data_IF_094222339192
#
_entry.id   IF_094222339192
#
_cell.length_a   1.000
_cell.length_b   1.000
_cell.length_c   1.000
_cell.angle_alpha   90.00
_cell.angle_beta   90.00
_cell.angle_gamma   90.00
#
_symmetry.space_group_name_H-M   'P 1'
#
loop_
_entity.id
_entity.type
_entity.pdbx_description
1 polymer ?
#
# COMPACT_ATOMS: atom_id res chain seq x y z
N UNK A 1 8.94 -26.99 -28.68
CA UNK A 1 8.68 -25.44 -29.02
C UNK A 1 8.18 -24.59 -27.86
N UNK A 2 9.51 -23.76 -27.27
CA UNK A 2 9.68 -23.91 -26.11
C UNK A 2 9.23 -22.68 -25.81
N UNK A 3 8.14 -22.62 -24.83
CA UNK A 3 7.46 -21.04 -24.06
C UNK A 3 8.01 -21.17 -22.94
N UNK A 4 9.05 -19.77 -23.16
CA UNK A 4 9.54 -19.61 -21.81
C UNK A 4 8.55 -18.66 -21.73
N UNK A 5 7.80 -18.63 -20.16
CA UNK A 5 7.43 -17.69 -19.37
C UNK A 5 8.48 -17.01 -18.80
N UNK A 6 8.04 -16.19 -18.83
CA UNK A 6 8.80 -14.92 -18.37
C UNK A 6 9.13 -14.88 -16.59
N UNK A 7 10.39 -13.97 -15.92
CA UNK A 7 10.33 -14.55 -14.56
C UNK A 7 8.93 -14.52 -14.13
N UNK A 8 7.82 -15.06 -13.09
CA UNK A 8 7.02 -14.64 -12.43
C UNK A 8 7.39 -13.97 -11.42
N UNK A 9 7.20 -12.72 -11.52
CA UNK A 9 7.61 -11.59 -10.28
C UNK A 9 6.70 -11.60 -9.13
N UNK A 10 7.03 -12.60 -8.23
CA UNK A 10 6.18 -12.99 -6.90
C UNK A 10 6.85 -11.45 -5.88
N UNK A 11 5.70 -10.80 -5.57
CA UNK A 11 5.55 -9.75 -4.61
C UNK A 11 5.41 -10.69 -3.39
N UNK A 12 6.75 -10.50 -2.55
CA UNK A 12 6.68 -10.76 -0.73
C UNK A 12 7.96 -12.12 -0.96
N UNK A 13 8.61 -12.07 0.16
CA UNK A 13 9.49 -12.84 0.64
C UNK A 13 9.00 -14.07 1.50
N UNK A 14 9.39 -15.14 0.44
CA UNK A 14 8.99 -16.97 1.24
C UNK A 14 9.54 -16.89 1.71
N UNK A 15 9.53 -17.41 3.16
CA UNK A 15 10.47 -18.13 4.02
C UNK A 15 10.86 -19.25 3.75
N UNK A 16 12.10 -19.64 2.98
CA UNK A 16 12.16 -21.10 2.85
C UNK A 16 12.14 -22.13 3.41
N UNK A 17 11.57 -23.40 3.33
CA UNK A 17 11.50 -24.72 4.99
C UNK A 17 12.67 -24.65 5.86
N UNK A 18 13.77 -24.67 5.31
CA UNK A 18 14.75 -25.15 5.83
C UNK A 18 15.94 -23.98 6.58
N UNK A 19 15.07 -22.71 6.75
CA UNK A 19 15.49 -21.72 7.79
C UNK A 19 14.72 -21.33 9.06
N UNK A 20 15.24 -21.36 10.41
CA UNK A 20 14.81 -21.04 11.27
C UNK A 20 14.13 -19.70 11.02
N UNK A 21 12.61 -19.79 10.95
CA UNK A 21 11.99 -18.87 10.38
C UNK A 21 11.09 -17.38 11.19
N UNK A 22 11.84 -16.57 11.27
CA UNK A 22 11.15 -15.28 12.15
C UNK A 22 9.24 -15.54 11.34
N UNK A 23 8.93 -15.76 12.60
CA UNK A 23 7.20 -15.13 12.33
C UNK A 23 7.15 -14.31 12.07
N UNK A 24 6.85 -13.54 11.01
CA UNK A 24 6.45 -12.29 10.63
C UNK A 24 4.83 -11.89 11.02
N UNK A 25 4.32 -11.24 11.99
CA UNK A 25 2.30 -10.89 11.46
C UNK A 25 2.85 -9.69 10.94
N UNK A 26 1.63 -9.08 9.88
CA UNK A 26 1.57 -7.63 10.08
C UNK A 26 0.29 -8.02 10.78
N UNK A 27 0.09 -6.59 12.33
CA UNK A 27 -1.20 -6.74 12.59
C UNK A 27 -1.31 -4.90 12.08
N UNK A 28 -2.33 -5.22 11.50
CA UNK A 28 -3.53 -4.11 11.01
C UNK A 28 -4.66 -3.57 12.25
N UNK A 29 -4.17 -2.62 13.41
CA UNK A 29 -4.46 -1.86 14.42
C UNK A 29 -5.68 -0.69 14.00
N UNK A 30 -6.43 -0.99 13.16
CA UNK A 30 -7.21 0.36 12.16
C UNK A 30 -8.21 0.36 12.92
N UNK A 31 -8.95 -0.25 13.73
CA UNK A 31 -10.20 -0.22 14.23
C UNK A 31 -9.92 -0.54 15.92
N UNK A 32 -11.16 0.28 16.76
CA UNK A 32 -10.95 0.30 18.30
C UNK A 32 -11.26 -1.00 18.96
N UNK A 33 -11.59 -1.72 17.70
CA UNK A 33 -12.42 -3.23 18.20
C UNK A 33 -10.99 -4.37 18.04
N UNK A 34 -9.72 -3.59 17.03
CA UNK A 34 -8.99 -4.39 16.63
C UNK A 34 -8.20 -4.33 18.16
N UNK A 35 -8.72 -3.53 19.20
CA UNK A 35 -7.72 -3.24 20.70
C UNK A 35 -7.89 -3.82 21.33
N UNK A 36 -9.28 -4.64 21.56
CA UNK A 36 -9.64 -5.72 22.16
C UNK A 36 -8.41 -6.80 22.92
N UNK A 37 -8.48 -7.12 24.04
CA UNK A 37 -7.30 -7.55 24.64
C UNK A 37 -6.95 -9.45 24.02
N UNK A 38 -8.62 -9.31 23.08
CA UNK A 38 -8.99 -10.38 22.35
C UNK A 38 -7.88 -10.71 21.39
N UNK A 39 -7.35 -9.71 20.35
CA UNK A 39 -6.08 -10.18 19.42
C UNK A 39 -5.03 -10.74 19.94
N UNK A 40 -4.58 -10.22 20.69
CA UNK A 40 -2.94 -10.37 21.46
C UNK A 40 -3.24 -12.05 22.24
N UNK A 41 -4.13 -12.27 22.50
CA UNK A 41 -4.74 -13.53 23.05
C UNK A 41 -4.76 -14.08 22.05
N UNK A 42 -5.84 -14.21 20.93
CA UNK A 42 -5.57 -15.45 19.36
C UNK A 42 -4.22 -15.14 18.81
N UNK A 43 -3.48 -14.67 19.08
CA UNK A 43 -2.19 -14.55 18.54
C UNK A 43 -1.24 -15.65 19.44
N UNK A 44 -1.35 -15.44 20.80
CA UNK A 44 -0.72 -16.29 21.47
C UNK A 44 -1.10 -17.26 21.06
N UNK A 45 -2.80 -17.87 21.40
CA UNK A 45 -3.06 -19.15 21.44
C UNK A 45 -3.28 -19.89 19.93
N UNK A 46 -2.91 -19.33 18.65
CA UNK A 46 -2.64 -19.34 17.05
C UNK A 46 -1.16 -19.64 17.27
N UNK A 47 -0.28 -19.05 17.62
CA UNK A 47 1.77 -19.26 17.86
C UNK A 47 1.77 -20.41 18.25
N UNK A 48 1.27 -21.28 19.36
CA UNK A 48 1.64 -21.88 20.43
C UNK A 48 3.16 -21.54 20.42
N UNK A 49 3.23 -20.61 20.93
CA UNK A 49 4.53 -20.08 21.91
C UNK A 49 4.75 -21.11 23.36
N UNK A 50 5.17 -21.71 23.77
CA UNK A 50 5.70 -22.01 25.03
C UNK A 50 6.13 -20.65 26.10
N UNK A 51 6.44 -20.55 27.66
CA UNK A 51 5.85 -19.45 28.43
C UNK A 51 7.79 -18.96 27.99
N UNK A 52 8.49 -20.01 28.02
CA UNK A 52 10.27 -19.47 27.49
C UNK A 52 10.09 -18.20 26.33
N UNK A 53 9.59 -19.38 25.48
CA UNK A 53 9.42 -18.49 24.13
C UNK A 53 9.28 -16.71 24.00
N UNK A 54 7.45 -16.97 24.75
CA UNK A 54 7.28 -15.39 24.96
C UNK A 54 8.09 -14.64 25.47
N UNK A 55 8.85 -14.95 27.01
CA UNK A 55 9.75 -14.12 27.91
C UNK A 55 10.98 -13.81 26.79
N UNK A 56 11.39 -14.60 25.69
CA UNK A 56 12.72 -14.30 24.90
C UNK A 56 12.37 -13.30 23.53
N UNK A 57 10.80 -13.15 23.48
CA UNK A 57 9.93 -12.51 22.09
C UNK A 57 10.57 -11.00 21.90
N UNK A 58 11.04 -10.30 20.86
CA UNK A 58 11.11 -9.06 20.80
C UNK A 58 9.79 -8.76 20.11
N UNK A 59 9.53 -7.21 20.27
CA UNK A 59 8.79 -6.85 19.47
C UNK A 59 9.03 -5.53 19.13
N UNK A 60 9.56 -5.62 17.76
CA UNK A 60 9.59 -4.51 16.91
C UNK A 60 8.55 -3.86 15.81
N UNK A 61 8.56 -2.28 16.54
CA UNK A 61 6.99 -1.92 15.65
C UNK A 61 7.67 -1.01 15.27
N UNK A 62 7.39 -1.04 13.75
CA UNK A 62 7.33 0.09 12.23
C UNK A 62 6.25 1.50 12.67
N UNK A 63 6.94 2.44 12.34
CA UNK A 63 6.27 3.79 12.46
C UNK A 63 6.47 4.38 10.89
N UNK A 64 5.38 5.28 10.33
CA UNK A 64 6.05 5.83 8.99
C UNK A 64 7.20 7.34 9.79
N UNK A 65 7.43 7.24 8.08
CA UNK A 65 9.00 8.22 8.02
C UNK A 65 8.27 9.88 9.25
N UNK A 66 7.33 10.54 8.77
CA UNK A 66 6.69 11.78 9.18
C UNK A 66 6.30 11.82 10.22
N UNK A 67 6.45 10.29 11.51
CA UNK A 67 5.76 10.71 12.77
C UNK A 67 6.77 11.53 13.26
N UNK A 68 6.15 12.16 14.54
CA UNK A 68 6.99 12.82 15.48
C UNK A 68 7.72 11.91 16.71
N UNK A 69 8.88 11.86 16.94
CA UNK A 69 9.07 11.06 18.20
C UNK A 69 8.30 11.09 19.19
N UNK A 70 7.36 12.02 19.72
CA UNK A 70 6.11 12.25 20.80
C UNK A 70 5.31 10.91 20.34
N UNK A 71 4.90 10.84 18.90
CA UNK A 71 3.98 9.51 19.11
C UNK A 71 4.78 8.15 20.02
N UNK A 72 6.03 8.08 20.25
CA UNK A 72 6.37 6.91 20.90
C UNK A 72 6.08 6.45 21.76
N UNK A 73 5.62 7.70 23.12
CA UNK A 73 4.80 6.93 24.17
C UNK A 73 3.42 6.89 23.87
N UNK A 74 2.65 7.34 22.65
CA UNK A 74 1.24 7.10 22.68
C UNK A 74 1.18 5.47 22.16
N UNK A 75 2.21 5.34 21.32
CA UNK A 75 1.94 3.86 20.85
C UNK A 75 2.62 2.84 21.99
N UNK A 76 3.45 2.99 22.79
CA UNK A 76 3.43 2.11 23.90
C UNK A 76 2.07 2.00 24.68
N UNK A 77 1.92 3.00 25.02
CA UNK A 77 0.41 2.90 25.86
C UNK A 77 -0.83 2.04 24.90
N UNK A 78 -0.63 2.36 23.74
CA UNK A 78 -1.85 1.66 22.95
C UNK A 78 -0.80 -0.31 23.22
N UNK A 79 0.16 -0.40 22.92
CA UNK A 79 0.58 -1.85 23.29
C UNK A 79 0.08 -1.85 24.30
N UNK A 80 -0.08 -1.66 25.36
CA UNK A 80 0.24 -2.18 27.01
C UNK A 80 -1.20 -2.36 26.95
N UNK A 81 -2.20 -1.38 26.08
CA UNK A 81 -3.70 -1.55 26.41
C UNK A 81 -4.16 -2.94 25.41
N UNK A 82 -3.77 -2.91 24.44
CA UNK A 82 -4.06 -4.16 23.78
C UNK A 82 -3.16 -5.44 24.00
N UNK A 83 -2.57 -5.22 25.30
CA UNK A 83 -1.86 -6.43 26.10
C UNK A 83 -0.83 -6.99 25.31
N UNK A 84 -0.52 -6.20 24.22
CA UNK A 84 0.75 -7.06 23.18
C UNK A 84 2.31 -6.80 24.11
N UNK A 85 1.99 -5.89 25.02
CA UNK A 85 3.22 -5.65 26.01
C UNK A 85 2.57 -5.95 27.60
N UNK A 86 3.34 -7.02 28.45
CA UNK A 86 2.67 -6.66 30.21
C UNK A 86 3.16 -5.53 29.98
N UNK A 87 2.77 -4.99 31.82
CA UNK A 87 2.95 -4.18 32.49
C UNK A 87 4.43 -4.50 33.02
N UNK A 88 4.67 -5.10 33.12
CA UNK A 88 6.49 -5.64 33.54
C UNK A 88 7.14 -5.46 32.24
N UNK A 89 8.11 -4.51 32.84
CA UNK A 89 9.44 -3.55 31.75
C UNK A 89 10.26 -4.61 31.39
N UNK A 90 9.58 -6.15 30.60
CA UNK A 90 10.33 -7.25 30.29
C UNK A 90 10.48 -7.77 28.89
N UNK A 91 9.62 -6.92 28.28
CA UNK A 91 9.34 -7.18 26.38
C UNK A 91 10.68 -6.32 26.04
N UNK A 92 11.38 -7.07 24.90
CA UNK A 92 12.33 -6.13 24.80
C UNK A 92 11.97 -5.09 23.44
N UNK A 93 10.81 -4.23 23.52
CA UNK A 93 9.90 -3.46 22.72
C UNK A 93 10.58 -2.36 21.77
N UNK A 94 11.21 -2.52 20.29
CA UNK A 94 11.88 -1.61 19.92
C UNK A 94 11.13 -0.85 18.92
N UNK A 95 11.45 0.56 18.27
CA UNK A 95 10.56 1.05 17.47
C UNK A 95 11.77 1.22 16.02
N UNK A 96 11.18 1.27 14.99
CA UNK A 96 12.09 1.26 14.19
C UNK A 96 10.81 1.82 12.95
N UNK A 97 11.74 3.07 12.20
CA UNK A 97 10.82 3.86 10.97
C UNK A 97 10.62 3.03 9.59
N UNK A 98 9.54 2.81 9.13
CA UNK A 98 9.03 1.99 7.88
C UNK A 98 10.33 1.81 7.22
N UNK A 99 10.88 3.04 6.11
CA UNK A 99 12.05 3.22 5.59
C UNK A 99 13.22 2.60 6.00
N UNK A 100 13.23 2.75 7.38
CA UNK A 100 14.73 2.40 8.42
C UNK A 100 14.51 0.03 8.18
N UNK A 101 13.40 0.06 8.77
CA UNK A 101 12.87 -1.59 8.42
C UNK A 101 13.09 -2.16 6.75
N UNK A 102 12.74 -1.34 5.84
CA UNK A 102 12.70 -1.40 4.53
C UNK A 102 14.38 -1.73 3.98
N UNK A 103 15.37 -0.65 4.42
CA UNK A 103 16.57 -0.54 4.37
C UNK A 103 17.15 -1.56 5.03
N UNK A 104 17.02 -2.25 5.92
CA UNK A 104 17.15 -3.15 6.70
C UNK A 104 17.22 -4.60 6.46
N UNK A 105 15.65 -4.75 5.64
CA UNK A 105 15.36 -6.12 4.53
C UNK A 105 16.05 -6.27 3.97
N UNK A 106 16.32 -4.77 2.97
CA UNK A 106 17.03 -5.00 1.76
C UNK A 106 18.65 -5.53 1.80
N UNK A 107 19.65 -5.03 2.88
CA UNK A 107 20.78 -5.29 3.14
C UNK A 107 21.10 -6.31 4.19
N UNK A 108 20.15 -7.26 4.64
CA UNK A 108 20.48 -8.18 5.21
C UNK A 108 20.20 -9.32 4.40
N UNK A 109 19.48 -9.17 2.85
CA UNK A 109 19.94 -9.67 1.66
C UNK A 109 20.86 -10.14 0.94
N UNK A 110 21.71 -11.41 1.45
CA UNK A 110 22.98 -11.63 1.04
C UNK A 110 23.46 -11.36 -0.07
N UNK A 111 22.68 -10.91 -0.59
CA UNK A 111 23.16 -10.37 -2.63
C UNK A 111 23.30 -9.18 -2.12
N UNK A 112 22.75 -7.78 -1.20
CA UNK A 112 22.78 -6.79 -1.57
C UNK A 112 24.18 -6.81 -0.49
N UNK A 113 24.31 -7.43 1.08
CA UNK A 113 24.81 -7.30 1.88
C UNK A 113 26.64 -7.41 1.26
N UNK A 114 26.69 -7.93 0.21
CA UNK A 114 28.16 -8.61 -0.52
C UNK A 114 28.77 -6.89 -1.43
N UNK A 115 28.40 -6.13 -1.53
CA UNK A 115 28.14 -4.35 -2.44
C UNK A 115 28.49 -3.57 -1.53
N UNK A 116 28.17 -3.62 -0.20
CA UNK A 116 27.94 -2.46 0.48
C UNK A 116 29.62 -2.10 1.53
N UNK A 117 29.65 -0.94 1.65
CA UNK A 117 31.00 -0.17 1.61
C UNK A 117 30.98 0.89 2.97
N UNK A 118 31.54 0.74 3.95
CA UNK A 118 31.53 1.40 4.82
C UNK A 118 32.18 2.80 3.84
N UNK A 119 31.14 4.12 4.33
CA UNK A 119 31.34 5.06 3.73
C UNK A 119 29.55 5.40 2.18
N UNK A 120 29.72 4.40 2.39
CA UNK A 120 28.05 4.45 1.14
C UNK A 120 27.05 4.88 1.85
N UNK A 121 26.48 5.65 0.49
CA UNK A 121 25.03 6.47 0.81
C UNK A 121 23.88 5.51 0.35
N UNK A 122 23.19 4.95 1.27
CA UNK A 122 22.07 4.39 0.80
C UNK A 122 20.52 4.73 0.72
N UNK A 123 20.08 5.37 -0.20
CA UNK A 123 18.63 5.66 -0.10
C UNK A 123 17.02 4.68 -0.55
N UNK A 124 16.37 5.03 0.67
CA UNK A 124 15.31 3.91 0.63
C UNK A 124 14.29 4.87 -0.40
N UNK A 125 13.45 4.44 -0.91
CA UNK A 125 12.34 5.06 -1.38
C UNK A 125 11.03 4.16 -1.34
N UNK A 126 10.01 4.17 0.07
CA UNK A 126 8.76 3.45 0.15
C UNK A 126 7.84 3.99 -0.37
N UNK A 127 7.33 3.69 -1.70
CA UNK A 127 6.45 4.28 -2.48
C UNK A 127 5.10 3.22 -1.63
N UNK A 128 4.34 3.48 -0.72
CA UNK A 128 3.38 2.82 -0.15
C UNK A 128 2.03 3.45 -0.82
N UNK A 129 1.24 2.81 -0.81
CA UNK A 129 -0.49 3.36 -1.13
C UNK A 129 -1.07 4.87 -0.72
N UNK A 130 -0.67 4.91 0.50
CA UNK A 130 -1.15 6.35 1.23
C UNK A 130 0.22 7.43 2.01
N UNK A 131 1.33 6.62 1.49
CA UNK A 131 2.56 7.67 1.81
C UNK A 131 3.80 7.41 0.90
N UNK A 132 4.43 8.25 0.16
CA UNK A 132 5.96 7.87 -0.07
C UNK A 132 6.92 8.36 1.09
N UNK A 133 7.31 7.90 1.53
CA UNK A 133 8.23 7.99 2.74
C UNK A 133 9.58 7.41 2.45
N UNK A 134 10.73 8.40 2.21
CA UNK A 134 11.95 8.89 1.87
C UNK A 134 12.75 8.69 3.35
N UNK A 135 14.01 7.84 3.04
CA UNK A 135 15.11 8.00 4.31
C UNK A 135 16.58 7.62 3.07
N UNK A 136 17.19 8.70 3.62
CA UNK A 136 19.05 8.42 2.94
C UNK A 136 20.01 8.59 4.43
N UNK A 137 20.58 6.99 4.68
CA UNK A 137 21.70 6.84 5.08
C UNK A 137 22.96 6.66 4.82
N UNK A 138 23.88 7.21 5.89
CA UNK A 138 25.45 6.56 5.68
C UNK A 138 25.49 4.96 6.35
N UNK A 139 25.95 4.38 5.44
CA UNK A 139 26.43 3.37 5.85
C UNK A 139 28.46 3.55 6.91
N UNK A 140 28.19 3.33 7.99
CA UNK A 140 29.16 3.58 9.08
C UNK A 140 30.12 2.43 9.73
N UNK A 141 29.26 0.93 9.09
CA UNK A 141 30.17 -0.45 9.60
C UNK A 141 29.23 -0.95 8.93
N UNK A 142 29.84 -2.35 8.06
CA UNK A 142 29.24 -3.31 7.47
C UNK A 142 28.95 -4.32 8.58
N UNK A 143 29.73 -4.47 9.11
CA UNK A 143 29.98 -5.82 10.47
C UNK A 143 30.70 -5.28 11.92
N UNK A 144 29.65 -5.34 12.90
CA UNK A 144 28.51 -5.07 12.70
C UNK A 144 27.43 -3.87 11.89
N UNK A 145 26.38 -4.39 11.50
CA UNK A 145 26.12 -3.30 10.29
C UNK A 145 25.57 -2.02 11.28
N UNK A 146 25.80 -0.94 10.89
CA UNK A 146 25.61 0.28 10.84
C UNK A 146 25.39 1.18 10.32
N UNK A 147 24.39 1.96 10.57
CA UNK A 147 23.83 3.12 9.65
C UNK A 147 23.29 4.58 10.16
N UNK A 148 23.40 5.38 9.63
CA UNK A 148 23.56 7.08 10.24
C UNK A 148 22.64 7.55 9.51
N UNK A 149 21.43 7.97 9.61
CA UNK A 149 20.69 8.95 8.85
C UNK A 149 21.27 10.36 8.48
N UNK A 150 21.07 10.58 7.47
CA UNK A 150 22.19 12.13 6.85
C UNK A 150 21.29 13.23 6.84
N UNK A 151 19.57 12.79 6.61
CA UNK A 151 18.96 14.01 6.56
C UNK A 151 17.59 13.32 7.07
N UNK A 152 17.14 14.34 7.69
CA UNK A 152 15.66 13.88 8.19
C UNK A 152 14.97 12.96 7.74
N UNK A 153 14.05 12.00 8.02
CA UNK A 153 13.39 11.33 7.37
C UNK A 153 12.06 11.96 6.46
N UNK A 154 11.45 11.88 5.86
CA UNK A 154 10.50 13.00 5.23
C UNK A 154 10.03 12.12 4.48
N UNK A 155 8.66 12.12 5.33
CA UNK A 155 6.72 11.52 4.76
C UNK A 155 6.29 12.20 4.04
N UNK A 156 5.97 12.10 2.53
CA UNK A 156 4.85 13.06 1.60
C UNK A 156 3.75 11.96 1.67
N UNK A 157 2.57 12.52 2.11
CA UNK A 157 1.13 11.98 1.60
C UNK A 157 1.30 11.31 0.12
N UNK A 158 0.37 10.72 -0.32
CA UNK A 158 1.29 9.75 -1.82
C UNK A 158 0.23 10.03 -2.55
N UNK A 159 0.63 10.50 -3.76
CA UNK A 159 0.12 10.77 -5.07
C UNK A 159 -0.82 9.38 -5.71
N UNK A 160 -1.50 8.28 -5.19
CA UNK A 160 -2.46 7.88 -5.37
C UNK A 160 -3.09 7.65 -5.60
N UNK A 161 -3.75 8.47 -4.30
CA UNK A 161 -5.25 9.10 -4.30
C UNK A 161 -5.48 10.38 -4.70
N UNK A 162 -4.17 11.13 -4.73
CA UNK A 162 -4.12 12.56 -5.79
C UNK A 162 -4.55 12.10 -7.28
N UNK A 163 -3.94 10.42 -7.73
CA UNK A 163 -3.81 10.39 -9.08
C UNK A 163 -5.21 9.66 -9.05
N UNK A 164 -5.68 8.84 -8.57
CA UNK A 164 -7.31 8.76 -8.29
C UNK A 164 -8.19 9.90 -8.36
N UNK A 165 -7.93 11.27 -7.74
CA UNK A 165 -8.64 12.22 -7.65
C UNK A 165 -8.61 12.94 -9.13
N UNK A 166 -6.92 13.05 -9.86
CA UNK A 166 -7.02 13.13 -10.75
C UNK A 166 -7.48 12.30 -11.88
N UNK A 167 -7.56 11.22 -11.76
CA UNK A 167 -8.82 10.22 -13.13
C UNK A 167 -10.01 10.48 -13.19
N UNK A 168 -10.63 10.43 -11.77
CA UNK A 168 -12.24 11.58 -11.66
C UNK A 168 -12.18 12.59 -11.66
N UNK A 169 -11.17 13.54 -12.10
CA UNK A 169 -11.57 14.40 -12.31
C UNK A 169 -10.98 14.92 -14.40
N UNK A 170 -10.41 13.90 -14.98
CA UNK A 170 -10.45 13.47 -16.01
C UNK A 170 -11.48 12.73 -16.46
N UNK A 171 -12.05 12.05 -15.89
CA UNK A 171 -13.14 11.13 -16.19
C UNK A 171 -14.41 12.72 -16.75
N UNK A 172 -14.70 12.90 -15.24
CA UNK A 172 -15.41 14.47 -15.53
C UNK A 172 -15.74 15.12 -16.79
N UNK A 173 -13.87 15.89 -17.28
CA UNK A 173 -13.39 16.25 -18.29
C UNK A 173 -14.15 15.66 -19.61
N UNK A 174 -13.85 14.00 -19.79
CA UNK A 174 -14.47 13.35 -20.96
C UNK A 174 -15.70 13.66 -21.06
N UNK A 175 -16.66 13.04 -19.90
CA UNK A 175 -17.86 12.89 -20.24
C UNK A 175 -18.83 14.35 -20.20
N UNK A 176 -18.18 15.46 -20.15
CA UNK A 176 -19.14 16.88 -20.14
C UNK A 176 -19.68 16.79 -21.39
N UNK A 177 -18.50 16.32 -22.68
CA UNK A 177 -19.22 16.08 -23.72
C UNK A 177 -19.89 15.00 -24.12
N UNK A 178 -20.46 14.07 -23.75
CA UNK A 178 -21.36 13.15 -23.67
C UNK A 178 -23.23 13.36 -24.05
N UNK A 179 -24.05 13.08 -24.70
CA UNK A 179 -25.41 13.41 -24.69
C UNK A 179 -25.94 12.84 -23.91
N UNK A 180 -26.38 13.98 -22.98
CA UNK A 180 -27.04 13.48 -21.54
C UNK A 180 -26.32 13.90 -20.52
N UNK A 181 -25.40 14.40 -20.63
CA UNK A 181 -24.45 14.94 -19.57
C UNK A 181 -24.01 16.57 -19.86
N UNK A 182 -24.42 17.42 -18.82
CA UNK A 182 -24.58 18.80 -19.56
C UNK A 182 -22.97 19.12 -18.99
N UNK A 183 -22.40 18.56 -17.57
CA UNK A 183 -21.09 19.35 -17.05
C UNK A 183 -21.02 17.56 -16.07
N UNK A 184 -19.86 18.30 -15.78
CA UNK A 184 -18.87 17.33 -14.48
C UNK A 184 -20.27 17.82 -13.00
N UNK A 185 -21.15 18.68 -13.12
CA UNK A 185 -21.85 18.29 -11.96
C UNK A 185 -22.73 17.77 -12.06
N UNK A 186 -23.21 17.32 -12.91
CA UNK A 186 -24.64 16.54 -13.04
C UNK A 186 -24.25 14.73 -13.41
N UNK A 187 -23.06 14.37 -12.77
CA UNK A 187 -22.30 13.17 -12.68
C UNK A 187 -22.71 12.89 -10.93
N UNK A 188 -22.98 12.03 -10.57
CA UNK A 188 -23.19 11.68 -9.52
C UNK A 188 -22.19 11.77 -8.91
N UNK A 189 -20.96 11.73 -7.81
CA UNK A 189 -19.93 11.36 -7.13
C UNK A 189 -20.11 10.24 -6.84
N UNK A 190 -20.75 9.19 -6.38
CA UNK A 190 -20.96 8.08 -5.79
C UNK A 190 -20.77 7.10 -7.75
N UNK A 191 -20.86 7.91 -8.41
CA UNK A 191 -21.21 6.89 -9.98
C UNK A 191 -19.46 6.67 -10.19
N UNK A 192 -19.07 8.15 -10.36
CA UNK A 192 -17.69 8.50 -10.36
C UNK A 192 -16.44 7.68 -9.30
N UNK A 193 -17.04 7.85 -8.52
CA UNK A 193 -16.37 7.20 -7.20
C UNK A 193 -16.50 5.02 -7.73
N UNK A 194 -17.39 4.60 -8.07
CA UNK A 194 -17.61 3.43 -8.54
C UNK A 194 -16.21 2.91 -9.64
N UNK A 195 -16.71 3.96 -10.33
CA UNK A 195 -16.03 3.94 -11.89
C UNK A 195 -14.45 4.11 -11.73
N UNK A 196 -14.17 4.74 -10.51
CA UNK A 196 -12.56 5.16 -10.08
C UNK A 196 -12.21 3.91 -9.47
N UNK A 197 -12.70 2.94 -8.53
CA UNK A 197 -12.64 2.23 -7.83
C UNK A 197 -12.75 0.78 -8.70
N UNK A 198 -13.66 0.72 -9.46
CA UNK A 198 -13.64 -0.63 -10.50
C UNK A 198 -12.54 -0.43 -11.92
N UNK A 199 -12.11 1.07 -12.40
CA UNK A 199 -11.25 0.93 -13.62
C UNK A 199 -9.60 1.45 -12.41
N UNK A 200 -9.48 2.19 -11.84
CA UNK A 200 -8.45 2.50 -11.38
C UNK A 200 -8.05 1.76 -10.67
N UNK A 201 -8.79 1.76 -9.32
CA UNK A 201 -7.55 0.68 -8.38
C UNK A 201 -7.92 -1.09 -8.53
N UNK A 202 -8.42 -1.32 -9.70
CA UNK A 202 -8.34 -2.21 -9.86
C UNK A 202 -7.91 -3.30 -11.09
N UNK A 203 -7.71 -2.49 -12.21
CA UNK A 203 -7.13 -2.19 -13.41
C UNK A 203 -6.15 -1.62 -13.78
N UNK A 204 -6.30 -0.27 -13.45
CA UNK A 204 -4.88 0.62 -13.82
C UNK A 204 -3.44 0.40 -13.10
N UNK A 205 -3.92 0.65 -11.74
CA UNK A 205 -2.88 0.87 -10.52
C UNK A 205 -2.00 -0.84 -10.44
N UNK A 206 -2.80 -1.73 -11.25
CA UNK A 206 -2.31 -3.03 -11.26
C UNK A 206 -1.73 -3.96 -12.10
N UNK A 207 -1.98 -3.23 -13.37
CA UNK A 207 -1.75 -3.71 -14.45
C UNK A 207 -0.86 -2.63 -15.83
N UNK A 208 -0.43 -1.63 -15.11
CA UNK A 208 -0.43 -0.29 -15.70
C UNK A 208 1.68 -0.53 -15.70
N UNK A 209 1.62 -0.65 -17.34
CA UNK A 209 2.89 -0.71 -17.78
C UNK A 209 3.57 0.35 -18.33
N UNK A 210 2.48 0.94 -18.94
CA UNK A 210 3.18 2.58 -19.58
C UNK A 210 2.27 2.22 -21.25
N UNK A 211 2.17 1.11 -21.51
CA UNK A 211 1.80 1.22 -23.06
C UNK A 211 0.16 0.39 -23.21
N UNK A 212 -0.53 0.38 -21.95
CA UNK A 212 -2.00 -0.13 -22.29
C UNK A 212 -2.78 0.57 -22.35
N UNK A 213 -4.19 0.25 -23.08
CA UNK A 213 -5.56 0.85 -23.38
C UNK A 213 -6.27 0.22 -22.16
N UNK A 214 -7.31 1.52 -21.61
CA UNK A 214 -8.27 1.31 -20.66
C UNK A 214 -9.37 1.82 -21.28
N UNK A 215 -10.23 0.86 -21.10
CA UNK A 215 -12.17 1.64 -21.17
C UNK A 215 -12.47 1.50 -20.19
N UNK A 216 -13.54 2.17 -19.98
CA UNK A 216 -14.36 2.76 -18.87
C UNK A 216 -15.71 2.91 -19.87
N UNK A 217 -16.59 2.04 -18.92
CA UNK A 217 -17.38 1.82 -19.35
C UNK A 217 -18.42 3.04 -18.66
N UNK A 218 -19.14 3.69 -19.58
CA UNK A 218 -20.09 4.48 -18.82
C UNK A 218 -21.72 4.42 -18.51
N UNK A 219 -21.85 3.99 -17.07
CA UNK A 219 -23.33 3.68 -16.70
C UNK A 219 -24.23 4.00 -17.39
N UNK A 220 -25.30 3.33 -17.90
CA UNK A 220 -26.41 3.71 -18.76
C UNK A 220 -27.06 5.22 -17.90
N UNK A 221 -27.48 4.43 -16.58
CA UNK A 221 -28.10 5.24 -15.84
C UNK A 221 -27.92 7.05 -16.05
N UNK A 222 -26.30 7.12 -16.53
CA UNK A 222 -26.14 8.44 -16.75
C UNK A 222 -26.51 9.50 -17.97
N UNK A 223 -26.52 7.98 -18.80
CA UNK A 223 -27.16 8.36 -20.62
C UNK A 223 -28.81 9.38 -20.33
N UNK A 224 -29.63 8.34 -19.65
CA UNK A 224 -31.05 8.11 -19.43
C UNK A 224 -31.70 9.88 -19.44
N UNK A 225 -31.51 10.58 -20.39
CA UNK A 225 -32.17 12.12 -20.00
C UNK A 225 -32.85 12.36 -21.34
N UNK A 226 -33.36 11.02 -21.84
CA UNK A 226 -34.14 11.43 -23.32
C UNK A 226 -34.99 9.78 -23.05
N UNK A 227 -35.89 9.45 -22.36
CA UNK A 227 -37.38 9.17 -23.04
C UNK A 227 -38.41 10.51 -23.25
N UNK A 228 -38.30 11.05 -24.83
CA UNK A 228 -38.87 11.54 -25.31
C UNK A 228 -39.40 10.54 -26.26
N UNK A 229 -41.05 10.32 -26.29
CA UNK A 229 -42.00 9.93 -26.68
C UNK A 229 -40.99 9.99 -28.23
N UNK A 230 -40.93 9.15 -29.13
CA UNK A 230 -41.37 9.18 -30.40
C UNK A 230 -40.78 7.86 -31.31
N UNK A 231 -41.68 6.65 -31.93
CA UNK A 231 -41.06 5.83 -33.06
C UNK A 231 -40.58 4.93 -33.01
N UNK A 232 -41.16 3.75 -32.97
CA UNK A 232 -40.98 2.16 -32.95
C UNK A 232 -39.60 2.44 -34.33
N UNK A 233 -38.72 1.76 -34.72
CA UNK A 233 -37.71 0.95 -35.42
C UNK A 233 -36.59 0.65 -35.34
N UNK A 234 -36.01 -0.08 -35.41
CA UNK A 234 -34.74 -0.75 -35.98
C UNK A 234 -33.64 -1.07 -34.72
N UNK A 235 -33.72 -2.31 -33.98
CA UNK A 235 -32.45 -2.71 -33.26
C UNK A 235 -31.10 -3.11 -34.25
N UNK A 236 -30.21 -2.00 -34.19
CA UNK A 236 -29.19 -2.25 -33.75
C UNK A 236 -28.48 -2.18 -33.33
N UNK A 237 -27.07 -3.14 -33.15
CA UNK A 237 -26.37 -3.25 -31.88
C UNK A 237 -25.78 -2.13 -31.93
N UNK A 238 -26.01 -0.90 -30.79
CA UNK A 238 -25.02 0.40 -30.19
C UNK A 238 -24.44 -0.55 -29.19
N UNK A 239 -23.67 -0.60 -28.90
CA UNK A 239 -22.16 -0.93 -27.88
C UNK A 239 -22.62 0.21 -26.68
N UNK A 240 -22.40 -0.15 -25.57
CA UNK A 240 -22.27 0.34 -24.02
C UNK A 240 -21.21 1.73 -24.41
N UNK A 241 -21.59 3.08 -24.34
CA UNK A 241 -20.51 4.13 -24.59
C UNK A 241 -19.06 4.25 -23.91
N UNK A 242 -17.96 3.71 -24.23
CA UNK A 242 -16.96 3.80 -23.55
C UNK A 242 -16.16 4.86 -23.56
N UNK A 243 -15.52 5.63 -22.60
CA UNK A 243 -14.13 6.06 -22.86
C UNK A 243 -12.85 5.22 -22.75
N UNK A 244 -12.03 5.85 -23.65
CA UNK A 244 -10.85 5.48 -24.06
C UNK A 244 -9.86 6.37 -23.45
N UNK A 245 -8.63 5.48 -22.72
CA UNK A 245 -7.74 5.93 -21.47
C UNK A 245 -6.59 5.40 -22.67
N UNK A 246 -5.82 6.12 -22.69
CA UNK A 246 -4.66 6.27 -23.39
C UNK A 246 -3.29 7.16 -22.72
N UNK A 247 -2.40 6.14 -21.42
CA UNK A 247 -1.59 7.36 -20.98
C UNK A 247 -0.53 7.25 -21.70
N UNK A 248 0.59 8.31 -21.80
CA UNK A 248 1.44 8.08 -22.58
C UNK A 248 2.61 8.68 -21.35
N UNK A 249 3.53 7.52 -21.62
CA UNK A 249 4.96 8.27 -20.79
C UNK A 249 5.62 9.47 -21.49
#
# INVERSE_FOLDING_TARGET
MDTTLGPTIHWGYGVPEDVDAFRLFKLLLLHPDDLEPGLWKHFLARTQLSSAEREQMRIVVSLPASWPDTILATMKDILVQAGIIGSRHGHNLQFVREPQAAALAMIYDAEVSGFLKAGDIVIVCDCGGATIDCITQQVISISPLRMRDIVPCEGRFSRIAMMESGFIELLKEKMAGIPGIRGAADIPGVELQQMAEKVWQKKIVKNFTGTEKYNVEIPRVLLCGQQDERADSESEAKGEPYLHFMFRN
#
